data_IF_821854886167
#
_entry.id   IF_821854886167
#
_cell.length_a   1.000
_cell.length_b   1.000
_cell.length_c   1.000
_cell.angle_alpha   90.00
_cell.angle_beta   90.00
_cell.angle_gamma   90.00
#
_symmetry.space_group_name_H-M   'P 1'
#
loop_
_entity.id
_entity.type
_entity.pdbx_description
1 polymer ?
#
# COMPACT_ATOMS: atom_id res chain seq x y z
N UNK A 1 1.47 -41.83 -50.78
CA UNK A 1 1.06 -40.68 -50.80
C UNK A 1 0.04 -40.88 -49.58
N UNK A 2 -0.27 -40.51 -48.31
CA UNK A 2 -0.27 -39.42 -47.33
C UNK A 2 -0.16 -39.31 -46.41
N UNK A 3 1.07 -38.82 -45.65
CA UNK A 3 1.31 -38.72 -44.34
C UNK A 3 0.48 -38.10 -43.89
N UNK A 4 -0.59 -37.77 -42.59
CA UNK A 4 -1.54 -36.98 -41.88
C UNK A 4 -0.26 -37.06 -40.44
N UNK A 5 0.61 -35.77 -40.84
CA UNK A 5 0.93 -35.20 -39.50
C UNK A 5 -0.23 -34.14 -38.54
N UNK A 6 -0.39 -34.70 -37.44
CA UNK A 6 -1.40 -33.96 -36.42
C UNK A 6 -0.68 -33.12 -35.59
N UNK A 7 -0.47 -31.60 -35.96
CA UNK A 7 0.26 -30.95 -34.90
C UNK A 7 -0.55 -31.08 -33.36
N UNK A 8 0.33 -31.72 -32.50
CA UNK A 8 0.00 -30.99 -30.87
C UNK A 8 0.10 -30.01 -30.87
N UNK A 9 -1.12 -29.24 -30.81
CA UNK A 9 -1.15 -28.03 -30.13
C UNK A 9 -0.87 -27.80 -28.56
N UNK A 10 0.56 -27.69 -28.31
CA UNK A 10 1.15 -27.23 -26.85
C UNK A 10 0.44 -25.86 -26.50
N UNK A 11 -1.33 -26.48 -25.81
CA UNK A 11 -2.38 -24.99 -24.97
C UNK A 11 -1.04 -25.12 -23.85
N UNK A 12 0.34 -23.56 -24.32
CA UNK A 12 0.45 -22.98 -23.12
C UNK A 12 -0.29 -22.26 -21.99
N UNK A 13 -0.76 -23.32 -21.60
CA UNK A 13 -1.62 -22.53 -20.18
C UNK A 13 -1.23 -21.47 -19.72
N UNK A 14 -2.05 -20.06 -20.05
CA UNK A 14 -1.27 -18.76 -19.60
C UNK A 14 -1.20 -19.12 -18.56
N UNK A 15 -0.19 -18.32 -17.80
CA UNK A 15 -0.20 -17.63 -16.20
C UNK A 15 -1.34 -16.60 -16.09
N UNK A 16 -2.28 -16.85 -15.44
CA UNK A 16 -3.12 -15.67 -15.07
C UNK A 16 -2.41 -14.59 -14.53
N UNK A 17 -2.49 -13.18 -14.40
CA UNK A 17 -2.24 -12.18 -13.92
C UNK A 17 -2.51 -12.92 -12.19
N UNK A 18 -1.98 -12.89 -11.19
CA UNK A 18 -1.80 -12.89 -9.87
C UNK A 18 -2.10 -11.68 -9.68
N UNK A 19 -3.75 -11.18 -9.84
CA UNK A 19 -3.65 -9.99 -9.03
C UNK A 19 -3.37 -10.05 -7.82
N UNK A 20 -2.77 -9.00 -6.83
CA UNK A 20 -1.84 -8.60 -5.53
C UNK A 20 -3.20 -8.64 -4.91
N UNK A 21 -3.05 -9.48 -4.06
CA UNK A 21 -4.03 -9.68 -2.98
C UNK A 21 -4.36 -8.75 -2.09
N UNK A 22 -5.01 -7.72 -1.82
CA UNK A 22 -5.48 -6.53 -0.92
C UNK A 22 -4.99 -7.10 0.32
N UNK A 23 -4.32 -6.39 0.69
CA UNK A 23 -3.63 -6.46 2.27
C UNK A 23 -4.61 -6.67 3.59
N UNK A 24 -5.09 -7.46 4.18
CA UNK A 24 -6.64 -7.16 4.86
C UNK A 24 -5.94 -6.25 6.05
N UNK A 25 -5.71 -4.48 5.71
CA UNK A 25 -5.62 -3.57 6.85
C UNK A 25 -6.28 -3.01 7.60
N UNK A 26 -7.61 -3.72 7.87
CA UNK A 26 -8.66 -3.24 8.92
C UNK A 26 -7.96 -3.56 10.40
N UNK A 27 -7.59 -4.56 10.54
CA UNK A 27 -6.67 -5.01 11.52
C UNK A 27 -5.90 -4.11 12.45
N UNK A 28 -5.78 -2.87 11.30
CA UNK A 28 -4.96 -1.75 11.82
C UNK A 28 -5.52 -0.35 12.30
N UNK A 29 -7.04 -0.73 12.21
CA UNK A 29 -7.32 0.49 11.85
C UNK A 29 -7.36 1.11 13.51
N UNK A 30 -8.08 2.26 13.73
CA UNK A 30 -8.25 2.90 14.96
C UNK A 30 -6.60 2.20 16.27
N UNK A 31 -5.43 1.99 15.88
CA UNK A 31 -4.43 2.25 16.38
C UNK A 31 -3.69 3.23 15.81
N UNK A 32 -2.86 3.45 16.92
CA UNK A 32 -1.84 4.90 16.69
C UNK A 32 -0.76 4.59 15.51
N UNK A 33 -1.01 5.73 14.75
CA UNK A 33 -0.30 5.62 13.74
C UNK A 33 1.87 5.16 14.02
N UNK A 34 2.13 5.86 15.68
CA UNK A 34 3.01 5.50 15.74
C UNK A 34 3.56 3.97 16.23
N UNK A 35 2.53 3.25 16.85
CA UNK A 35 2.30 2.06 16.93
C UNK A 35 2.94 1.30 15.64
N UNK A 36 1.81 1.30 14.96
CA UNK A 36 1.06 1.00 13.79
C UNK A 36 2.62 0.97 12.37
N UNK A 37 3.35 2.10 12.82
CA UNK A 37 4.78 1.95 11.77
C UNK A 37 5.70 1.26 12.40
N UNK A 38 5.90 1.45 13.61
CA UNK A 38 7.12 0.39 14.63
C UNK A 38 6.59 -0.80 14.12
N UNK A 39 5.79 -1.46 13.91
CA UNK A 39 5.15 -2.91 13.72
C UNK A 39 5.71 -3.27 12.33
N UNK A 40 5.33 -2.36 10.98
CA UNK A 40 5.31 -2.70 9.85
C UNK A 40 6.89 -2.49 9.62
N UNK A 41 7.47 -1.41 10.67
CA UNK A 41 9.01 -1.65 10.29
C UNK A 41 9.70 -2.73 10.86
N UNK A 42 9.58 -3.18 11.89
CA UNK A 42 9.57 -4.51 12.36
C UNK A 42 9.46 -5.78 11.39
N UNK A 43 8.37 -5.74 11.14
CA UNK A 43 7.87 -6.81 9.54
C UNK A 43 8.54 -6.65 8.77
N UNK A 44 9.53 -5.83 8.23
CA UNK A 44 10.38 -5.60 7.38
C UNK A 44 9.70 -4.59 6.34
N UNK A 45 8.66 -3.63 6.41
CA UNK A 45 8.22 -2.67 5.38
C UNK A 45 9.13 -1.71 5.72
N UNK A 46 9.18 -0.70 4.87
CA UNK A 46 9.92 0.46 4.66
C UNK A 46 8.58 1.53 4.27
N UNK A 47 8.99 2.69 4.55
CA UNK A 47 8.54 4.40 3.69
C UNK A 47 8.47 4.60 2.21
N UNK A 48 7.24 4.38 1.78
CA UNK A 48 7.14 4.60 0.73
C UNK A 48 8.17 6.39 0.17
N UNK A 49 8.63 6.03 -0.42
CA UNK A 49 8.94 8.12 -0.80
C UNK A 49 8.14 8.69 -1.29
N UNK A 50 8.23 10.02 -0.68
CA UNK A 50 7.32 11.25 -0.65
C UNK A 50 7.81 11.75 -1.82
N UNK A 51 6.46 12.52 -2.93
CA UNK A 51 7.10 12.83 -3.87
C UNK A 51 7.16 14.16 -3.36
N UNK A 52 8.32 15.16 -4.26
CA UNK A 52 9.08 16.20 -3.63
C UNK A 52 8.21 17.39 -3.72
N UNK A 53 7.11 17.04 -4.09
CA UNK A 53 6.34 18.54 -4.16
C UNK A 53 5.14 18.53 -3.00
N UNK A 54 5.20 17.25 -1.97
CA UNK A 54 4.16 17.05 -1.48
C UNK A 54 4.70 17.98 0.15
N UNK A 55 3.82 18.29 0.72
CA UNK A 55 3.79 19.21 2.21
C UNK A 55 3.68 18.16 3.25
N UNK A 56 4.90 17.85 4.36
CA UNK A 56 4.16 16.78 5.34
C UNK A 56 2.64 17.53 5.81
N UNK A 57 1.77 16.67 6.78
CA UNK A 57 0.87 17.17 7.74
C UNK A 57 1.83 17.45 8.85
N UNK A 58 2.88 17.40 9.43
CA UNK A 58 3.67 17.62 10.72
C UNK A 58 5.10 17.38 10.73
N UNK A 59 6.09 18.07 11.02
CA UNK A 59 7.23 17.54 11.41
C UNK A 59 7.90 16.53 11.95
N UNK A 60 7.00 16.17 12.75
CA UNK A 60 7.37 14.57 13.39
C UNK A 60 7.16 13.63 12.72
N UNK A 61 6.02 13.90 11.68
CA UNK A 61 5.82 12.80 11.00
C UNK A 61 6.06 13.46 9.20
N UNK A 62 6.90 13.51 8.61
CA UNK A 62 7.27 14.05 7.30
C UNK A 62 6.52 12.97 6.39
N UNK A 63 6.76 11.79 6.56
CA UNK A 63 6.27 10.75 5.34
C UNK A 63 4.48 10.69 5.42
N UNK A 64 3.95 11.56 6.72
CA UNK A 64 2.36 11.81 6.29
C UNK A 64 2.37 13.18 5.45
N UNK A 65 1.90 12.76 4.16
CA UNK A 65 1.19 14.12 3.36
C UNK A 65 -0.57 14.00 3.39
N UNK A 66 -0.57 15.33 3.05
CA UNK A 66 -2.16 15.46 3.11
C UNK A 66 -2.75 15.69 1.61
N UNK A 67 -3.34 15.88 0.82
CA UNK A 67 -3.88 16.10 -0.70
C UNK A 67 -4.37 17.39 -0.44
N UNK A 68 -4.75 18.48 -1.57
CA UNK A 68 -5.24 19.49 -1.63
C UNK A 68 -6.72 19.48 -1.44
N UNK A 69 -6.93 20.89 -0.86
CA UNK A 69 -8.65 21.28 -0.79
C UNK A 69 -9.25 20.64 0.67
N UNK A 70 -10.40 21.16 0.94
CA UNK A 70 -11.53 20.91 2.38
C UNK A 70 -11.51 19.67 2.30
N UNK A 71 -11.41 18.47 1.86
CA UNK A 71 -11.56 16.91 1.44
C UNK A 71 -10.37 16.21 1.81
N UNK A 72 -9.76 17.31 1.66
CA UNK A 72 -8.30 16.10 1.88
C UNK A 72 -8.10 14.73 2.52
N UNK A 73 -7.24 13.75 2.36
CA UNK A 73 -6.79 13.07 2.67
C UNK A 73 -5.91 13.07 3.29
N UNK A 74 -5.66 12.89 4.64
CA UNK A 74 -3.60 12.72 5.08
C UNK A 74 -3.32 10.95 5.19
N UNK A 75 -2.45 11.00 4.48
CA UNK A 75 -2.19 9.40 3.95
C UNK A 75 -0.31 8.78 4.13
N UNK A 76 -0.18 8.01 4.58
CA UNK A 76 1.46 7.02 4.50
C UNK A 76 1.35 5.87 3.78
N UNK A 77 2.53 5.88 2.58
CA UNK A 77 2.97 4.56 2.32
C UNK A 77 3.94 4.03 2.87
N UNK A 78 3.62 2.49 2.49
CA UNK A 78 5.05 1.55 2.96
C UNK A 78 4.61 0.38 1.98
N UNK A 79 6.14 -0.13 1.62
CA UNK A 79 6.46 -0.66 0.39
C UNK A 79 7.30 -1.86 1.24
N UNK A 80 6.90 -3.35 0.56
CA UNK A 80 7.86 -4.48 0.78
C UNK A 80 7.45 -5.11 -0.01
N UNK A 81 8.54 -5.54 -0.35
CA UNK A 81 8.96 -6.25 -2.11
C UNK A 81 8.02 -5.69 -3.36
N UNK A 82 6.94 -5.82 -3.64
CA UNK A 82 5.89 -5.91 -5.04
C UNK A 82 4.62 -5.13 -3.99
N UNK A 83 4.47 -5.32 -2.77
CA UNK A 83 3.33 -4.86 -2.35
C UNK A 83 3.16 -3.29 -1.87
N UNK A 84 2.79 -2.64 -1.94
CA UNK A 84 2.70 -1.40 -1.51
C UNK A 84 1.29 -1.21 -0.39
N UNK A 85 1.20 -0.60 0.53
CA UNK A 85 0.19 -0.10 1.49
C UNK A 85 -0.09 0.87 2.08
N UNK A 86 -0.93 1.75 1.44
CA UNK A 86 -0.94 3.21 1.97
C UNK A 86 -2.76 3.12 2.66
N UNK A 87 -1.81 3.49 4.24
CA UNK A 87 -2.48 4.42 5.32
C UNK A 87 -3.44 6.04 5.36
N UNK A 88 -4.51 6.31 6.06
CA UNK A 88 -5.45 7.45 5.89
C UNK A 88 -4.83 7.38 7.31
N UNK A 89 -4.46 8.62 7.49
CA UNK A 89 -3.88 8.90 8.80
C UNK A 89 -4.77 10.57 9.23
N UNK A 90 -5.87 10.52 10.78
CA UNK A 90 -6.36 11.57 11.24
C UNK A 90 -5.83 11.37 12.90
N UNK A 91 -5.73 12.91 12.60
CA UNK A 91 -5.92 13.64 14.07
C UNK A 91 -7.16 13.09 15.03
N UNK A 92 -6.74 12.77 16.02
CA UNK A 92 -7.90 12.40 16.98
C UNK A 92 -7.30 12.80 18.13
N UNK A 93 -8.05 13.15 19.39
CA UNK A 93 -7.76 13.85 20.49
C UNK A 93 -6.36 14.05 20.86
N UNK A 94 -5.65 14.89 19.76
CA UNK A 94 -4.03 15.14 19.28
C UNK A 94 -3.68 14.24 19.24
N UNK A 95 -3.86 12.95 18.93
CA UNK A 95 -2.95 11.45 18.37
C UNK A 95 -3.02 11.59 17.19
N UNK A 96 -2.03 10.55 16.22
CA UNK A 96 -2.51 10.56 15.02
C UNK A 96 -2.92 8.63 14.97
N UNK A 97 -3.86 8.43 14.28
CA UNK A 97 -4.94 7.37 14.53
C UNK A 97 -4.98 7.48 12.73
N UNK A 98 -4.00 5.45 12.70
CA UNK A 98 -4.94 5.35 11.34
C UNK A 98 -6.41 4.96 11.15
N UNK A 99 -6.71 5.20 10.28
CA UNK A 99 -8.45 5.25 10.10
C UNK A 99 -8.97 4.67 9.06
N UNK A 100 -7.70 4.24 7.80
CA UNK A 100 -8.52 3.84 6.75
C UNK A 100 -7.00 3.20 5.82
N UNK A 101 -7.15 2.86 4.35
CA UNK A 101 -6.45 2.81 3.47
C UNK A 101 -6.93 3.64 2.22
N UNK A 102 -5.76 3.65 1.59
CA UNK A 102 -6.48 4.33 0.19
C UNK A 102 -5.68 3.46 -1.21
#
# INVERSE_FOLDING_TARGET
MRKIILPLIMLSLGALPQFAQAQDSSALWGKKYAEVKSSLLAAGWVLAPVAEDETPMTEDYPEITCGNGAMAICSVGFMRDKTTLALVVEPIENTLVVTGEY
#
